data_IF_537338782447
#
_entry.id   IF_537338782447
#
_cell.length_a   1.000
_cell.length_b   1.000
_cell.length_c   1.000
_cell.angle_alpha   90.00
_cell.angle_beta   90.00
_cell.angle_gamma   90.00
#
_symmetry.space_group_name_H-M   'P 1'
#
loop_
_entity.id
_entity.type
_entity.pdbx_description
1 polymer ?
#
# COMPACT_ATOMS: atom_id res chain seq x y z
N UNK A 1 -26.31 -5.74 -5.66
CA UNK A 1 -25.92 -5.50 -7.25
C UNK A 1 -24.47 -5.56 -7.48
N UNK A 2 -23.55 -6.32 -7.84
CA UNK A 2 -22.22 -6.23 -8.10
C UNK A 2 -21.83 -5.00 -9.35
N UNK A 3 -21.77 -3.98 -8.87
CA UNK A 3 -21.33 -2.50 -9.56
C UNK A 3 -19.89 -3.58 -10.68
N UNK A 4 -20.20 -3.14 -11.87
CA UNK A 4 -18.80 -3.34 -12.64
C UNK A 4 -18.42 -2.60 -13.76
N UNK A 5 -19.07 -1.50 -13.60
CA UNK A 5 -18.99 -0.13 -14.31
C UNK A 5 -17.61 0.62 -13.49
N UNK A 6 -15.95 0.75 -14.36
CA UNK A 6 -15.23 1.05 -13.27
C UNK A 6 -15.02 2.29 -14.70
N UNK A 7 -15.00 3.30 -14.81
CA UNK A 7 -14.71 4.67 -15.48
C UNK A 7 -13.21 4.48 -16.16
N UNK A 8 -12.60 4.37 -15.58
CA UNK A 8 -10.90 3.86 -15.68
C UNK A 8 -10.98 2.23 -15.62
N UNK A 9 -11.17 1.31 -17.34
CA UNK A 9 -10.53 0.08 -17.00
C UNK A 9 -9.33 0.01 -16.20
N UNK A 10 -8.57 -0.74 -15.14
CA UNK A 10 -7.68 -0.55 -14.25
C UNK A 10 -7.02 -2.03 -15.25
N UNK A 11 -7.47 -2.74 -15.57
CA UNK A 11 -6.84 -3.87 -16.15
C UNK A 11 -5.76 -3.30 -17.89
N UNK A 12 -6.52 -2.35 -18.39
CA UNK A 12 -5.89 -2.15 -19.67
C UNK A 12 -3.94 -1.98 -19.71
N UNK A 13 -3.88 -0.63 -18.82
CA UNK A 13 -2.26 -0.09 -18.60
C UNK A 13 -1.49 -1.77 -18.08
N UNK A 14 -2.17 -2.67 -17.39
CA UNK A 14 -1.62 -3.71 -16.99
C UNK A 14 -1.26 -4.73 -18.56
N UNK A 15 -2.73 -5.28 -18.94
CA UNK A 15 -2.61 -5.77 -20.27
C UNK A 15 -1.31 -5.22 -21.44
N UNK A 16 -1.25 -3.91 -21.36
CA UNK A 16 -0.43 -3.70 -22.05
C UNK A 16 1.03 -3.54 -21.27
N UNK A 17 1.40 -3.22 -20.49
CA UNK A 17 2.34 -3.58 -20.03
C UNK A 17 2.76 -5.27 -19.99
N UNK A 18 2.05 -6.02 -20.01
CA UNK A 18 2.27 -7.68 -19.90
C UNK A 18 2.14 -7.94 -21.47
N UNK A 19 1.27 -7.63 -22.81
CA UNK A 19 1.18 -7.96 -23.67
C UNK A 19 1.98 -7.83 -24.58
N UNK A 20 3.57 -7.14 -24.00
CA UNK A 20 4.83 -6.98 -24.59
C UNK A 20 5.63 -8.06 -24.34
N UNK A 21 5.20 -8.94 -23.78
CA UNK A 21 6.50 -10.06 -23.14
C UNK A 21 6.50 -10.83 -24.17
N UNK A 22 8.54 -10.90 -24.29
CA UNK A 22 8.86 -11.22 -24.70
C UNK A 22 8.91 -13.20 -24.99
N UNK A 23 9.47 -14.12 -26.08
CA UNK A 23 9.36 -15.32 -26.01
C UNK A 23 10.21 -15.82 -24.25
N UNK A 24 9.47 -16.96 -23.20
CA UNK A 24 10.43 -16.99 -22.34
C UNK A 24 10.28 -16.13 -21.43
N UNK A 25 9.92 -15.14 -21.18
CA UNK A 25 9.15 -14.05 -19.88
C UNK A 25 7.85 -14.38 -20.05
N UNK A 26 7.76 -14.38 -18.56
CA UNK A 26 6.45 -14.70 -17.63
C UNK A 26 6.43 -13.84 -16.74
N UNK A 27 5.12 -13.02 -16.32
CA UNK A 27 5.00 -12.25 -15.41
C UNK A 27 3.71 -12.81 -14.40
N UNK A 28 3.92 -12.62 -13.30
CA UNK A 28 2.95 -12.86 -12.31
C UNK A 28 2.22 -11.78 -11.44
N UNK A 29 0.94 -11.38 -11.54
CA UNK A 29 0.86 -10.31 -10.69
C UNK A 29 -0.34 -11.12 -9.69
N UNK A 30 -0.82 -10.57 -8.54
CA UNK A 30 -1.25 -11.27 -7.45
C UNK A 30 -1.79 -10.02 -7.22
N UNK A 31 -3.65 -9.98 -6.52
CA UNK A 31 -4.12 -9.08 -6.07
C UNK A 31 -4.76 -10.08 -4.33
N UNK A 32 -4.51 -9.30 -3.66
CA UNK A 32 -5.07 -9.88 -2.22
C UNK A 32 -5.32 -9.25 -1.57
N UNK A 33 -6.83 -9.37 -1.54
CA UNK A 33 -8.06 -8.45 -0.35
C UNK A 33 -8.07 -9.40 1.11
N UNK A 34 -8.81 -8.99 2.00
CA UNK A 34 -9.34 -9.41 2.84
C UNK A 34 -9.92 -8.75 3.62
N UNK A 35 -11.77 -8.61 4.02
CA UNK A 35 -11.73 -7.72 5.10
C UNK A 35 -11.58 -7.90 6.15
N UNK A 36 -11.39 -6.67 6.66
CA UNK A 36 -11.08 -6.19 7.93
C UNK A 36 -12.07 -5.93 9.50
N UNK A 37 -11.98 -6.82 10.49
CA UNK A 37 -13.01 -6.88 11.34
C UNK A 37 -12.92 -6.35 12.52
N UNK A 38 -13.52 -5.79 13.44
CA UNK A 38 -13.56 -5.23 14.57
C UNK A 38 -12.16 -4.44 15.26
N UNK A 39 -11.36 -5.58 16.09
CA UNK A 39 -10.66 -5.02 16.54
C UNK A 39 -8.96 -4.27 15.72
N UNK A 40 -8.72 -4.58 14.70
CA UNK A 40 -7.76 -3.86 14.06
C UNK A 40 -7.99 -2.52 13.94
N UNK A 41 -9.37 -2.31 12.95
CA UNK A 41 -10.32 -1.06 12.98
C UNK A 41 -10.10 -0.38 14.27
N UNK A 42 -10.51 -0.76 15.22
CA UNK A 42 -10.53 0.03 16.84
C UNK A 42 -8.81 0.55 17.63
N UNK A 43 -8.07 -0.61 16.49
CA UNK A 43 -6.33 -0.13 16.83
C UNK A 43 -6.23 0.78 16.28
N UNK A 44 -6.67 1.04 15.21
CA UNK A 44 -6.39 2.53 13.92
C UNK A 44 -7.07 3.85 14.58
N UNK A 45 -8.73 3.32 14.61
CA UNK A 45 -9.24 4.32 15.22
C UNK A 45 -8.41 4.96 16.54
N UNK A 46 -8.01 3.97 17.91
CA UNK A 46 -7.19 4.53 18.56
C UNK A 46 -5.96 5.60 18.78
N UNK A 47 -5.10 4.78 17.07
CA UNK A 47 -4.12 5.42 16.74
C UNK A 47 -4.10 6.68 16.09
N UNK A 48 -4.93 6.75 15.38
CA UNK A 48 -6.19 8.41 14.80
C UNK A 48 -6.20 9.40 15.80
N UNK A 49 -6.83 8.63 16.89
CA UNK A 49 -7.23 9.63 17.97
C UNK A 49 -6.35 10.57 18.94
N UNK A 50 -5.23 8.86 18.62
CA UNK A 50 -3.69 9.42 19.79
C UNK A 50 -3.32 10.92 18.83
N UNK A 51 -3.28 10.62 17.63
CA UNK A 51 -2.25 11.66 16.98
C UNK A 51 -3.37 12.50 16.46
N UNK A 52 -4.59 12.93 16.96
CA UNK A 52 -5.09 13.64 17.19
C UNK A 52 -5.21 14.58 18.06
N UNK A 53 -4.76 14.27 19.18
CA UNK A 53 -4.32 14.67 20.76
C UNK A 53 -2.88 14.86 20.98
N UNK A 54 -2.07 15.07 19.30
CA UNK A 54 -0.82 15.46 19.92
C UNK A 54 -0.14 14.53 20.73
N UNK A 55 -0.70 12.97 20.54
CA UNK A 55 0.53 11.87 21.52
C UNK A 55 2.16 11.58 19.96
N UNK A 56 2.91 11.60 21.06
CA UNK A 56 4.22 11.43 20.24
C UNK A 56 3.85 10.07 19.75
N UNK A 57 3.80 9.15 18.46
CA UNK A 57 3.05 7.90 17.48
C UNK A 57 4.03 6.30 18.26
N UNK A 58 4.81 6.84 19.07
CA UNK A 58 5.78 5.90 19.12
C UNK A 58 6.61 5.70 20.72
N UNK A 59 6.86 4.61 21.57
CA UNK A 59 7.17 4.76 22.98
C UNK A 59 8.81 5.12 23.14
N UNK A 60 9.15 4.83 21.89
CA UNK A 60 10.78 5.42 21.12
C UNK A 60 10.93 6.55 21.70
N UNK A 61 10.45 7.89 20.88
CA UNK A 61 9.71 9.25 20.51
C UNK A 61 9.83 9.65 22.11
N UNK A 62 8.80 8.93 23.12
CA UNK A 62 8.43 9.38 24.40
C UNK A 62 10.12 8.94 25.11
N UNK A 63 10.24 8.03 25.00
CA UNK A 63 12.11 7.87 25.83
C UNK A 63 13.13 8.98 24.87
N UNK A 64 12.92 9.23 24.05
CA UNK A 64 13.75 9.94 23.44
C UNK A 64 13.69 12.03 23.87
N UNK A 65 12.32 11.87 23.82
CA UNK A 65 12.12 13.62 24.55
C UNK A 65 12.50 13.56 26.28
N UNK A 66 12.17 11.95 27.11
CA UNK A 66 12.93 11.82 28.08
C UNK A 66 14.47 12.11 28.22
N UNK A 67 15.10 12.34 27.19
CA UNK A 67 16.85 11.93 27.38
C UNK A 67 16.89 12.90 26.78
N UNK A 68 16.43 13.52 26.25
CA UNK A 68 16.99 14.91 25.51
C UNK A 68 16.48 16.64 25.89
N UNK A 69 17.30 17.02 26.69
CA UNK A 69 17.06 18.32 27.76
C UNK A 69 17.08 19.51 26.33
N UNK A 70 15.81 19.95 26.11
CA UNK A 70 15.59 20.92 24.93
C UNK A 70 14.21 21.60 25.34
N UNK A 71 14.02 23.05 24.72
CA UNK A 71 12.76 23.88 25.46
C UNK A 71 11.49 23.07 25.22
N UNK A 72 10.76 22.94 25.81
CA UNK A 72 9.69 22.22 25.83
C UNK A 72 8.91 22.51 24.55
N UNK A 73 8.48 21.44 23.81
CA UNK A 73 7.72 22.07 22.62
C UNK A 73 6.40 22.51 23.15
N UNK A 74 6.44 23.57 22.50
CA UNK A 74 4.83 23.91 22.90
C UNK A 74 3.93 23.47 21.78
N UNK A 75 2.90 22.68 21.73
CA UNK A 75 1.93 21.52 21.08
C UNK A 75 1.58 22.99 19.83
N UNK A 76 2.17 22.38 18.91
CA UNK A 76 2.40 23.54 18.03
C UNK A 76 0.62 23.42 17.66
N UNK A 77 0.26 24.79 17.21
CA UNK A 77 -0.82 24.99 16.96
C UNK A 77 -2.22 24.12 15.98
N UNK A 78 -2.66 23.29 16.23
CA UNK A 78 -3.30 22.19 14.80
C UNK A 78 -3.36 23.02 13.91
N UNK A 79 -2.04 21.97 13.17
CA UNK A 79 -1.90 22.25 11.76
C UNK A 79 -3.35 21.92 11.00
N UNK A 80 -4.12 22.60 10.51
CA UNK A 80 -5.44 22.42 9.95
C UNK A 80 -5.39 21.42 8.74
N UNK A 81 -4.20 21.10 8.14
CA UNK A 81 -4.17 20.14 6.91
C UNK A 81 -4.07 18.75 8.17
N UNK A 82 -3.58 19.11 8.51
CA UNK A 82 -3.32 17.85 9.88
C UNK A 82 -4.74 17.24 10.25
N UNK A 83 -5.73 18.72 10.80
CA UNK A 83 -6.94 18.33 11.28
C UNK A 83 -7.85 17.58 10.19
N UNK A 84 -7.97 18.15 8.67
CA UNK A 84 -8.55 17.12 7.37
C UNK A 84 -7.92 16.12 7.20
N UNK A 85 -6.61 15.57 7.55
CA UNK A 85 -6.53 14.38 7.41
C UNK A 85 -6.92 12.86 8.51
N UNK A 86 -6.64 13.87 9.49
CA UNK A 86 -7.16 13.26 10.43
C UNK A 86 -8.60 13.09 10.18
N UNK A 87 -9.73 13.77 9.76
CA UNK A 87 -11.06 13.43 9.91
C UNK A 87 -11.17 12.46 8.65
N UNK A 88 -10.37 12.60 7.75
CA UNK A 88 -10.57 11.76 6.21
C UNK A 88 -9.90 10.18 7.08
N UNK A 89 -9.19 10.03 8.00
CA UNK A 89 -8.58 8.83 8.40
C UNK A 89 -9.87 8.07 9.39
N UNK A 90 -10.75 8.85 10.24
CA UNK A 90 -11.29 8.52 10.72
C UNK A 90 -12.90 7.86 10.32
N UNK A 91 -13.12 8.93 8.89
CA UNK A 91 -14.28 8.66 8.18
C UNK A 91 -13.82 7.51 7.54
N UNK A 92 -12.63 7.25 6.60
CA UNK A 92 -12.15 5.83 6.20
C UNK A 92 -12.33 4.54 7.26
N UNK A 93 -12.19 5.04 8.33
CA UNK A 93 -12.05 3.74 9.34
C UNK A 93 -13.02 3.67 10.49
N UNK A 94 -14.54 4.50 10.36
CA UNK A 94 -16.16 4.70 10.04
C UNK A 94 -16.69 3.90 9.05
N UNK A 95 -15.79 3.22 8.08
CA UNK A 95 -16.32 2.44 6.97
C UNK A 95 -15.74 0.87 6.42
N UNK A 96 -16.57 -0.25 6.80
CA UNK A 96 -15.62 -1.14 6.02
C UNK A 96 -14.82 -0.89 5.30
N UNK A 97 -13.46 -1.63 6.49
CA UNK A 97 -12.17 -1.36 5.49
C UNK A 97 -11.42 -2.53 5.09
N UNK A 98 -11.05 -2.96 4.25
CA UNK A 98 -10.26 -3.85 3.02
C UNK A 98 -8.28 -3.64 3.87
N UNK A 99 -8.33 -4.98 4.18
CA UNK A 99 -6.62 -4.96 3.84
C UNK A 99 -6.17 -5.71 2.19
N UNK A 100 -5.24 -4.71 1.76
CA UNK A 100 -5.22 -5.35 0.19
C UNK A 100 -3.77 -5.46 0.43
N UNK A 101 -3.09 -6.10 -0.63
CA UNK A 101 -1.89 -6.60 -1.17
C UNK A 101 -2.05 -6.60 -2.38
N UNK A 102 -0.87 -5.63 -3.01
CA UNK A 102 -0.39 -6.55 -4.53
C UNK A 102 0.87 -6.94 -4.26
N UNK A 103 0.85 -8.19 -5.27
CA UNK A 103 2.55 -8.42 -5.54
C UNK A 103 2.51 -8.68 -6.95
N UNK A 104 3.81 -8.66 -7.45
CA UNK A 104 4.32 -8.98 -9.07
C UNK A 104 5.55 -8.87 -8.71
N UNK A 105 5.86 -10.19 -9.88
CA UNK A 105 7.15 -10.52 -10.65
C UNK A 105 7.28 -10.90 -12.13
N UNK A 106 8.30 -10.54 -12.35
CA UNK A 106 8.55 -11.05 -14.06
C UNK A 106 9.97 -11.96 -13.87
N UNK A 107 10.22 -12.96 -14.57
CA UNK A 107 10.36 -14.01 -14.61
C UNK A 107 10.90 -14.18 -16.06
N UNK A 108 12.38 -14.64 -16.68
CA UNK A 108 13.09 -15.19 -18.00
C UNK A 108 13.74 -16.28 -17.72
N UNK A 109 13.39 -17.28 -18.77
CA UNK A 109 14.43 -17.98 -19.68
C UNK A 109 15.50 -17.80 -19.96
N UNK A 110 15.58 -16.63 -20.68
CA UNK A 110 16.80 -15.61 -21.10
C UNK A 110 17.83 -15.34 -20.36
N UNK A 111 19.16 -15.92 -20.71
CA UNK A 111 20.41 -16.06 -19.75
C UNK A 111 21.56 -14.87 -20.50
N UNK A 112 21.26 -14.06 -21.17
CA UNK A 112 21.64 -13.21 -22.06
C UNK A 112 21.84 -11.72 -21.00
N UNK A 113 22.96 -11.16 -21.48
CA UNK A 113 23.21 -9.69 -20.69
C UNK A 113 22.12 -8.52 -20.29
N UNK A 114 21.37 -8.85 -21.50
CA UNK A 114 20.03 -7.49 -21.32
C UNK A 114 19.04 -8.65 -20.23
N UNK A 115 18.75 -9.57 -20.09
CA UNK A 115 17.89 -10.19 -19.78
C UNK A 115 17.33 -9.19 -18.45
N UNK A 116 18.20 -8.98 -17.55
CA UNK A 116 18.28 -8.28 -16.47
C UNK A 116 17.60 -6.74 -16.32
N UNK A 117 18.34 -6.21 -17.64
CA UNK A 117 17.10 -4.72 -17.97
C UNK A 117 16.14 -5.04 -18.27
N UNK A 118 15.76 -5.84 -19.35
CA UNK A 118 14.43 -5.98 -19.69
C UNK A 118 13.17 -6.50 -18.52
N UNK A 119 13.50 -7.33 -17.89
CA UNK A 119 13.07 -7.70 -16.65
C UNK A 119 12.90 -6.60 -15.84
N UNK A 120 13.79 -5.30 -15.03
CA UNK A 120 13.73 -4.25 -14.75
C UNK A 120 12.44 -3.52 -15.42
N UNK A 121 12.72 -3.32 -16.62
CA UNK A 121 11.71 -2.30 -17.41
C UNK A 121 10.28 -2.95 -17.37
N UNK A 122 9.93 -4.56 -17.66
CA UNK A 122 8.54 -4.88 -17.07
C UNK A 122 8.07 -4.79 -15.69
N UNK A 123 9.07 -4.99 -14.84
CA UNK A 123 8.59 -4.50 -13.31
C UNK A 123 8.26 -3.44 -13.06
N UNK A 124 8.81 -2.09 -13.89
CA UNK A 124 8.49 -0.90 -13.78
C UNK A 124 6.96 -0.90 -14.37
N UNK A 125 7.27 -0.93 -15.25
CA UNK A 125 5.83 -1.04 -16.51
C UNK A 125 4.63 -0.97 -15.37
N UNK A 126 4.53 -2.88 -14.93
CA UNK A 126 3.71 -3.30 -14.10
C UNK A 126 3.51 -2.22 -12.94
N UNK A 127 4.76 -1.97 -11.94
CA UNK A 127 4.30 -1.08 -10.78
C UNK A 127 3.51 0.57 -11.31
N UNK A 128 4.21 1.05 -12.81
CA UNK A 128 3.09 2.30 -13.00
C UNK A 128 1.90 2.16 -13.45
N UNK A 129 1.49 1.06 -14.09
CA UNK A 129 0.03 0.83 -13.93
C UNK A 129 -0.92 0.25 -12.72
N UNK A 130 0.27 0.16 -11.68
CA UNK A 130 -0.71 0.19 -10.37
C UNK A 130 -0.26 1.39 -9.82
N UNK A 131 0.46 2.04 -9.99
CA UNK A 131 0.66 3.63 -9.71
C UNK A 131 -0.54 4.60 -9.27
N UNK A 132 -1.22 4.32 -10.76
CA UNK A 132 -2.78 5.08 -11.11
C UNK A 132 -3.88 4.51 -10.14
N UNK A 133 -3.81 3.72 -9.42
CA UNK A 133 -4.65 3.48 -8.75
C UNK A 133 -4.16 3.66 -6.79
N UNK A 134 -2.79 4.27 -6.76
CA UNK A 134 -2.64 4.44 -5.13
C UNK A 134 -2.71 5.44 -4.47
N UNK A 135 -3.99 6.38 -4.96
CA UNK A 135 -4.52 7.29 -4.60
C UNK A 135 -3.33 8.26 -3.72
N UNK A 136 -4.36 8.20 -2.63
CA UNK A 136 -3.77 8.53 -1.26
C UNK A 136 -3.08 7.34 -0.40
N UNK A 137 -3.44 6.28 -0.74
CA UNK A 137 -2.68 5.19 0.13
C UNK A 137 -1.20 4.76 -0.90
N UNK A 138 -0.24 5.17 -0.22
CA UNK A 138 1.02 5.00 -0.53
C UNK A 138 1.46 3.63 -0.51
N UNK A 139 1.27 3.03 -1.86
CA UNK A 139 1.32 1.80 -2.42
C UNK A 139 3.46 1.55 -2.88
N UNK A 140 3.88 1.83 -1.54
CA UNK A 140 5.05 1.68 -1.79
C UNK A 140 5.79 0.50 -2.10
N UNK A 141 6.79 0.77 -2.89
CA UNK A 141 7.44 -0.45 -4.12
C UNK A 141 8.59 -1.20 -2.90
N UNK A 142 8.49 -2.56 -2.36
CA UNK A 142 9.16 -3.21 -1.86
C UNK A 142 9.43 -4.34 -2.68
N UNK A 143 10.88 -4.99 -2.53
CA UNK A 143 11.41 -6.06 -3.33
C UNK A 143 10.92 -7.12 -2.45
N UNK A 144 10.44 -8.11 -3.15
CA UNK A 144 10.53 -9.61 -2.36
C UNK A 144 11.47 -10.35 -2.45
N UNK A 145 11.97 -10.79 -0.89
CA UNK A 145 13.40 -11.59 -0.65
C UNK A 145 13.09 -12.57 -1.64
N UNK A 146 11.85 -13.52 -1.37
CA UNK A 146 12.07 -15.34 -2.04
C UNK A 146 10.33 -14.80 -2.92
N UNK A 147 10.49 -14.21 -4.00
CA UNK A 147 9.64 -14.04 -5.04
C UNK A 147 8.45 -15.21 -5.34
N UNK A 148 9.20 -16.53 -6.05
CA UNK A 148 8.75 -17.78 -5.89
C UNK A 148 7.72 -18.20 -4.51
N UNK A 149 8.34 -18.59 -3.59
CA UNK A 149 7.82 -18.91 -2.44
C UNK A 149 6.52 -18.16 -1.38
N UNK A 150 6.94 -16.43 -1.83
CA UNK A 150 6.09 -15.62 -1.25
C UNK A 150 4.58 -15.55 -2.00
N UNK A 151 4.84 -15.59 -3.37
CA UNK A 151 3.53 -15.39 -4.07
C UNK A 151 2.61 -16.82 -4.27
N UNK A 152 3.70 -18.41 -4.06
CA UNK A 152 3.16 -19.38 -3.78
C UNK A 152 2.22 -19.63 -2.98
N UNK A 153 2.54 -19.28 -1.47
CA UNK A 153 2.06 -19.06 -0.08
C UNK A 153 0.60 -18.76 -0.37
N UNK A 154 0.61 -17.36 -1.10
CA UNK A 154 -0.43 -16.29 -1.66
C UNK A 154 -1.14 -15.74 -0.02
N UNK A 155 -0.22 -15.98 1.28
CA UNK A 155 -0.31 -15.14 2.41
C UNK A 155 -1.03 -13.62 2.56
N UNK A 156 -1.53 -13.18 2.88
CA UNK A 156 -1.82 -11.69 2.90
C UNK A 156 -1.83 -11.33 4.73
N UNK A 157 -0.17 -10.90 4.58
CA UNK A 157 0.06 -10.49 6.07
C UNK A 157 -0.80 -9.56 6.49
N UNK A 158 -0.20 -8.15 6.98
CA UNK A 158 -0.78 -6.86 7.62
C UNK A 158 -1.48 -5.78 6.53
N UNK A 159 -0.84 -6.08 5.14
CA UNK A 159 -1.18 -5.72 4.30
C UNK A 159 -1.67 -4.05 4.24
N UNK A 160 -2.18 -3.48 3.25
CA UNK A 160 -2.38 -1.83 3.25
C UNK A 160 -4.18 -1.92 3.42
N UNK A 161 -4.69 -1.00 4.19
CA UNK A 161 -5.61 -0.37 4.69
C UNK A 161 -6.47 0.74 3.80
N UNK A 162 -7.32 0.02 2.93
CA UNK A 162 -8.54 0.86 2.23
C UNK A 162 -9.84 0.73 2.50
N UNK A 163 -10.48 2.15 2.45
CA UNK A 163 -11.69 1.90 2.24
C UNK A 163 -12.76 1.29 1.28
N UNK A 164 -14.31 0.68 1.68
CA UNK A 164 -15.12 0.25 0.45
C UNK A 164 -15.04 1.27 -0.79
N UNK A 165 -15.33 2.48 -0.56
CA UNK A 165 -15.01 3.21 -1.50
C UNK A 165 -13.82 3.01 -2.72
N UNK A 166 -12.47 3.07 -2.18
CA UNK A 166 -11.25 3.25 -2.56
C UNK A 166 -10.69 1.58 -3.14
N UNK A 167 -11.64 0.38 -2.61
CA UNK A 167 -11.61 -0.83 -3.54
C UNK A 167 -12.11 -0.89 -4.86
N UNK A 168 -13.38 -0.11 -4.98
CA UNK A 168 -14.41 -0.09 -6.06
C UNK A 168 -13.71 0.83 -7.36
#
# INVERSE_FOLDING_TARGET
>A
MLRTEHKVDPLRPLLGALAALAEGETACVQVLARPVTGRRLTRLQRSATARRSGRPASRVARVLDLVTPGPATKPTAVDPTRAADVADILDKAAQPCWAIAIRYAVATTATDRQAKARLRGRAHAVATAFALFSGRNRLERHRLRHPARVLAARRLGKGNLVSVAELA
#
